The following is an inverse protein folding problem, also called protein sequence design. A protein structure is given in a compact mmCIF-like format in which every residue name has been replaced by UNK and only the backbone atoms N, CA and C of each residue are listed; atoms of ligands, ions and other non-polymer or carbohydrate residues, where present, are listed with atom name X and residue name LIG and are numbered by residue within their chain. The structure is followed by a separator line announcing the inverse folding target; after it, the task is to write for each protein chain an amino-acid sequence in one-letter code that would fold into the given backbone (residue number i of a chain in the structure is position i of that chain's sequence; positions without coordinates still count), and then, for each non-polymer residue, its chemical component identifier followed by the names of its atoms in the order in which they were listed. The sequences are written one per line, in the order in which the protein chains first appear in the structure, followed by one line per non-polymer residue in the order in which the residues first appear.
data_IF_397447453499
#
_entry.id   IF_397447453499
#
_cell.length_a   1.000
_cell.length_b   1.000
_cell.length_c   1.000
_cell.angle_alpha   90.00
_cell.angle_beta   90.00
_cell.angle_gamma   90.00
#
_symmetry.space_group_name_H-M   'P 1'
#
loop_
_entity.id
_entity.type
_entity.pdbx_description
1 polymer ?
#
# COMPACT_ATOMS: atom_id res chain seq x y z
N UNK A 1 25.10 56.61 -19.47
CA UNK A 1 24.77 55.56 -19.91
C UNK A 1 25.67 54.17 -19.56
N UNK A 2 25.03 53.18 -19.09
CA UNK A 2 23.55 52.18 -19.09
C UNK A 2 24.04 51.28 -18.07
N UNK A 3 22.93 51.18 -17.33
CA UNK A 3 22.75 50.13 -16.11
C UNK A 3 21.78 48.90 -16.70
N UNK A 4 22.22 47.82 -16.91
CA UNK A 4 21.54 47.03 -16.73
C UNK A 4 22.63 45.26 -16.20
N UNK A 5 21.77 45.43 -15.08
CA UNK A 5 20.76 44.54 -14.73
C UNK A 5 20.38 43.76 -15.45
N UNK A 6 20.59 42.12 -15.76
CA UNK A 6 19.56 41.39 -16.26
C UNK A 6 20.82 40.29 -14.38
N UNK A 7 19.81 40.18 -13.56
CA UNK A 7 20.25 38.93 -12.75
C UNK A 7 19.31 37.63 -13.39
N UNK A 8 20.34 36.72 -13.71
CA UNK A 8 20.52 35.21 -14.45
C UNK A 8 19.57 34.80 -13.14
N UNK A 9 18.30 34.92 -12.66
CA UNK A 9 18.16 34.10 -12.04
C UNK A 9 17.62 32.40 -12.42
N UNK A 10 18.79 31.67 -11.90
CA UNK A 10 18.74 30.10 -12.76
C UNK A 10 17.48 29.39 -11.54
N UNK A 11 16.20 29.60 -12.40
CA UNK A 11 15.01 28.81 -12.18
C UNK A 11 15.60 27.57 -12.25
N UNK A 12 15.98 26.63 -11.26
CA UNK A 12 16.07 25.31 -11.96
C UNK A 12 15.96 24.43 -10.61
N UNK A 13 14.34 24.24 -10.52
CA UNK A 13 14.20 23.37 -9.66
C UNK A 13 12.52 22.86 -9.67
N UNK A 14 11.98 22.88 -10.76
CA UNK A 14 10.46 22.61 -10.45
C UNK A 14 10.10 22.04 -12.18
N UNK A 15 11.16 20.62 -12.04
CA UNK A 15 10.42 19.14 -12.35
C UNK A 15 9.57 19.08 -12.01
N UNK A 16 8.78 19.04 -11.48
CA UNK A 16 7.32 18.07 -10.76
C UNK A 16 7.30 17.17 -11.66
N UNK A 17 7.91 16.02 -12.28
CA UNK A 17 7.30 14.99 -12.83
C UNK A 17 5.83 14.95 -12.29
N UNK A 18 4.47 15.11 -12.80
CA UNK A 18 3.14 14.73 -12.53
C UNK A 18 3.03 13.49 -13.55
N UNK A 19 4.06 12.58 -13.06
CA UNK A 19 4.06 11.35 -14.02
C UNK A 19 2.45 10.39 -13.41
N UNK A 20 1.57 11.03 -13.93
CA UNK A 20 0.63 10.51 -13.53
C UNK A 20 0.25 8.75 -14.23
N UNK A 21 1.22 8.50 -14.72
CA UNK A 21 1.84 6.76 -15.26
C UNK A 21 1.58 5.30 -13.95
N UNK A 22 2.48 6.82 -12.70
CA UNK A 22 2.91 5.94 -11.35
C UNK A 22 2.10 6.14 -10.09
N UNK A 23 0.91 7.00 -10.40
CA UNK A 23 -0.03 7.56 -9.11
C UNK A 23 -0.30 6.42 -8.78
N UNK A 24 -0.93 5.54 -9.51
CA UNK A 24 -1.85 4.02 -8.85
C UNK A 24 -0.86 3.03 -9.16
N UNK A 25 0.99 2.88 -9.16
CA UNK A 25 1.66 1.49 -10.05
C UNK A 25 1.61 1.36 -8.04
N UNK A 26 1.68 0.06 -7.69
CA UNK A 26 2.29 -1.03 -6.90
C UNK A 26 3.82 -1.62 -6.93
N UNK A 27 4.69 -1.42 -6.59
CA UNK A 27 6.23 -1.91 -6.95
C UNK A 27 6.55 -2.53 -5.51
N UNK A 28 7.85 -3.44 -5.28
CA UNK A 28 8.62 -3.74 -4.15
C UNK A 28 9.06 -2.45 -3.17
N UNK A 29 9.04 -1.49 -3.46
CA UNK A 29 9.87 -0.33 -3.46
C UNK A 29 8.64 1.19 -3.12
N UNK A 30 7.42 0.88 -4.21
CA UNK A 30 5.71 1.99 -4.18
C UNK A 30 4.94 1.63 -4.04
N UNK A 31 4.28 2.56 -3.50
CA UNK A 31 2.47 2.49 -3.51
C UNK A 31 2.30 3.92 -3.68
N UNK A 32 1.67 3.77 -5.54
CA UNK A 32 1.58 5.80 -6.05
C UNK A 32 3.07 6.86 -5.96
N UNK A 33 2.79 7.79 -5.11
CA UNK A 33 3.35 8.38 -4.64
C UNK A 33 4.25 8.16 -2.98
N UNK A 34 4.04 7.01 -2.66
CA UNK A 34 4.81 6.28 -1.22
C UNK A 34 5.76 5.66 -1.61
N UNK A 35 6.88 5.39 -0.67
CA UNK A 35 8.33 4.77 -0.53
C UNK A 35 8.79 4.75 0.86
N UNK A 36 9.64 3.84 1.23
CA UNK A 36 10.02 3.43 2.60
C UNK A 36 10.39 4.50 3.43
N UNK A 37 10.77 6.02 2.82
CA UNK A 37 11.07 6.74 3.68
C UNK A 37 10.54 8.40 3.32
N UNK A 38 9.74 7.91 2.75
CA UNK A 38 8.30 9.38 2.68
C UNK A 38 7.67 9.32 4.14
N UNK A 39 8.02 10.82 4.29
CA UNK A 39 7.83 11.28 5.08
C UNK A 39 6.18 11.67 5.46
N UNK A 40 5.54 11.23 6.65
CA UNK A 40 4.25 11.15 6.83
C UNK A 40 3.80 13.06 6.65
N UNK A 41 4.77 13.82 7.04
CA UNK A 41 4.48 15.48 6.65
C UNK A 41 4.19 15.72 5.29
N UNK A 42 4.87 14.79 4.43
CA UNK A 42 4.80 15.29 2.99
C UNK A 42 2.96 14.85 2.18
N UNK A 43 2.31 13.95 2.98
CA UNK A 43 0.88 13.37 2.84
C UNK A 43 0.02 14.14 2.27
N UNK A 44 -0.01 15.52 2.93
CA UNK A 44 -0.91 16.75 2.06
C UNK A 44 -0.26 16.67 1.32
N UNK A 45 0.20 16.66 0.85
CA UNK A 45 0.77 17.27 -0.65
C UNK A 45 0.97 16.01 -1.45
N UNK A 46 1.04 14.88 -1.40
CA UNK A 46 1.11 13.85 -2.33
C UNK A 46 -0.63 13.53 -2.53
N UNK A 47 -1.24 13.41 -1.27
CA UNK A 47 -2.96 13.54 -1.72
C UNK A 47 -3.15 15.05 -1.56
N UNK A 48 -3.03 15.58 -2.06
CA UNK A 48 -3.59 16.71 -2.56
C UNK A 48 -5.21 17.13 -2.79
N UNK A 49 -5.37 16.02 -3.52
CA UNK A 49 -6.66 15.97 -3.72
C UNK A 49 -8.14 15.28 -3.11
N UNK A 50 -7.14 14.54 -2.02
CA UNK A 50 -7.77 13.62 -0.98
C UNK A 50 -8.24 13.78 0.44
N UNK A 51 -8.76 13.27 1.08
CA UNK A 51 -8.68 13.72 2.43
C UNK A 51 -8.46 12.41 2.89
N UNK A 52 -7.59 13.26 3.94
CA UNK A 52 -6.20 12.32 5.09
C UNK A 52 -7.07 12.91 6.39
N UNK A 53 -7.18 11.25 7.13
CA UNK A 53 -7.64 11.12 8.26
C UNK A 53 -7.10 10.49 8.97
N UNK A 54 -6.40 10.50 10.13
CA UNK A 54 -5.64 10.13 12.12
C UNK A 54 -6.25 10.19 12.66
N UNK A 55 -6.22 8.21 12.91
CA UNK A 55 -6.68 7.24 13.93
C UNK A 55 -6.30 7.99 15.48
N UNK A 56 -5.34 8.59 15.46
CA UNK A 56 -4.51 8.83 16.92
C UNK A 56 -5.71 9.18 17.90
N UNK A 57 -5.50 8.16 18.70
CA UNK A 57 -6.23 8.24 20.31
C UNK A 57 -5.58 8.91 21.04
N UNK A 58 -6.35 9.81 21.15
CA UNK A 58 -5.12 10.71 22.84
C UNK A 58 -5.18 10.26 23.69
N UNK A 59 -4.44 11.08 25.15
CA UNK A 59 -4.38 10.43 25.83
C UNK A 59 -3.88 9.13 26.62
N UNK A 60 -4.66 8.49 27.81
CA UNK A 60 -4.11 7.59 28.50
C UNK A 60 -4.10 5.81 27.38
N UNK A 61 -5.32 6.13 26.57
CA UNK A 61 -5.38 5.39 25.68
C UNK A 61 -4.16 4.67 24.72
N UNK A 62 -3.61 5.97 24.09
CA UNK A 62 -2.39 6.52 23.14
C UNK A 62 -1.76 5.27 22.86
N UNK A 63 -1.25 4.42 24.19
CA UNK A 63 -0.64 3.36 23.86
C UNK A 63 -0.86 1.95 23.38
N UNK A 64 -2.41 1.91 23.66
CA UNK A 64 -3.25 0.59 22.81
C UNK A 64 -3.48 0.93 21.33
N UNK A 65 -3.27 1.98 20.84
CA UNK A 65 -3.34 2.17 19.40
C UNK A 65 -2.57 2.50 18.74
N UNK A 66 -2.20 1.58 17.63
CA UNK A 66 -0.85 1.88 16.56
C UNK A 66 -1.80 2.91 15.77
N UNK A 67 -0.89 4.21 15.99
CA UNK A 67 -1.42 4.95 14.98
C UNK A 67 -1.65 4.98 13.42
N UNK A 68 -2.79 5.24 12.44
CA UNK A 68 -3.01 4.43 11.47
C UNK A 68 -3.67 5.80 11.01
N UNK A 69 -3.11 5.98 9.58
CA UNK A 69 -3.50 7.64 8.44
C UNK A 69 -4.16 6.87 7.43
N UNK A 70 -5.44 7.05 7.53
CA UNK A 70 -6.51 6.82 5.98
C UNK A 70 -6.73 7.81 5.42
N UNK A 71 -6.17 7.21 4.04
CA UNK A 71 -6.48 8.23 2.79
C UNK A 71 -7.85 8.25 2.11
N UNK A 72 -8.87 9.05 1.98
CA UNK A 72 -10.08 8.92 1.13
C UNK A 72 -10.03 9.61 0.00
N UNK A 73 -10.42 8.89 -1.26
CA UNK A 73 -10.76 9.59 -2.27
C UNK A 73 -11.94 10.96 -2.15
N UNK A 74 -12.26 11.92 -2.81
CA UNK A 74 -13.31 13.22 -2.66
C UNK A 74 -14.71 12.85 -2.83
N UNK A 75 -15.10 11.35 -2.85
CA UNK A 75 -16.12 10.67 -2.72
C UNK A 75 -16.39 10.27 -1.48
N UNK A 76 -15.60 10.11 -0.62
CA UNK A 76 -15.50 9.17 0.52
C UNK A 76 -15.40 7.63 0.55
N UNK A 77 -14.73 7.09 -0.31
CA UNK A 77 -14.25 5.96 -0.45
C UNK A 77 -12.67 5.74 -0.26
N UNK A 78 -12.11 4.62 1.24
CA UNK A 78 -10.68 4.22 1.53
C UNK A 78 -9.68 4.22 -0.12
N UNK A 79 -9.15 4.77 0.16
CA UNK A 79 -8.33 3.94 -0.89
C UNK A 79 -6.88 3.74 -0.51
N UNK A 80 -6.29 4.13 1.02
CA UNK A 80 -5.06 3.54 1.42
C UNK A 80 -5.45 3.65 2.85
N UNK A 81 -4.23 3.06 3.40
CA UNK A 81 -4.60 3.11 5.65
C UNK A 81 -2.89 3.19 5.44
N UNK A 82 -2.25 3.74 5.97
CA UNK A 82 -0.32 3.90 6.22
C UNK A 82 -0.48 3.60 7.54
N UNK A 83 0.36 2.78 8.14
CA UNK A 83 0.73 2.96 9.32
C UNK A 83 2.69 3.51 9.38
N UNK A 84 2.74 4.25 10.37
CA UNK A 84 3.90 4.97 10.46
C UNK A 84 5.08 4.69 11.65
N UNK A 85 6.30 4.57 10.89
CA UNK A 85 7.47 4.33 11.95
C UNK A 85 8.04 5.79 12.18
N UNK A 86 9.16 5.61 12.96
CA UNK A 86 9.74 6.61 13.49
C UNK A 86 11.52 5.75 13.05
N UNK A 87 12.20 6.73 12.29
CA UNK A 87 13.36 6.13 11.47
C UNK A 87 14.63 6.43 12.51
N UNK A 88 16.00 6.38 12.05
CA UNK A 88 17.12 6.35 13.04
C UNK A 88 16.98 8.04 13.21
N UNK A 89 16.63 8.89 12.28
CA UNK A 89 16.97 10.25 12.21
C UNK A 89 15.52 10.65 13.10
N UNK A 90 14.62 9.81 13.89
CA UNK A 90 13.69 10.80 14.84
C UNK A 90 12.35 11.28 13.92
N UNK A 91 12.53 10.66 12.69
CA UNK A 91 11.57 11.47 11.31
C UNK A 91 10.18 10.11 11.18
N UNK A 92 9.67 10.75 11.41
CA UNK A 92 7.83 9.66 11.19
C UNK A 92 7.71 9.23 9.99
N UNK A 93 8.14 8.35 9.08
CA UNK A 93 8.06 8.11 8.15
C UNK A 93 7.08 6.66 7.31
N UNK A 94 6.37 6.50 6.50
CA UNK A 94 5.75 5.40 5.96
C UNK A 94 6.58 3.83 6.17
N UNK A 95 5.95 3.16 7.34
CA UNK A 95 6.38 1.98 7.33
C UNK A 95 5.86 0.74 6.56
N UNK A 96 4.25 0.95 6.58
CA UNK A 96 3.13 0.08 5.34
C UNK A 96 2.25 0.77 5.00
N UNK A 97 1.64 -0.03 3.97
CA UNK A 97 0.59 0.72 3.59
C UNK A 97 -0.53 -0.70 2.91
N UNK A 98 -1.48 -0.47 3.56
CA UNK A 98 -2.34 -0.93 3.03
C UNK A 98 -3.50 -0.79 1.74
N UNK A 99 -3.17 -1.28 0.97
CA UNK A 99 -4.11 -0.55 -0.69
C UNK A 99 -5.32 -1.32 -0.43
N UNK A 100 -6.45 -0.47 -0.27
CA UNK A 100 -7.75 -0.75 -0.45
C UNK A 100 -9.03 -0.21 -1.62
N UNK A 101 -8.42 0.25 -2.64
CA UNK A 101 -8.60 0.53 -3.66
C UNK A 101 -8.41 -0.52 -4.67
N UNK A 102 -9.46 -0.78 -5.57
CA UNK A 102 -8.87 -0.83 -6.68
C UNK A 102 -8.75 -0.54 -8.08
N UNK A 103 -8.07 0.88 -7.83
CA UNK A 103 -7.40 1.75 -8.99
C UNK A 103 -5.95 1.57 -8.61
N UNK A 104 -5.47 0.70 -7.76
CA UNK A 104 -3.98 0.38 -7.32
C UNK A 104 -3.84 -0.66 -7.99
N UNK A 105 -2.37 -0.80 -8.76
CA UNK A 105 -2.23 -1.93 -9.92
C UNK A 105 -0.60 -2.62 -9.86
N UNK A 106 -0.12 -3.81 -9.45
CA UNK A 106 1.41 -4.05 -9.40
C UNK A 106 1.35 -3.75 -10.94
N UNK A 107 3.40 -4.00 -11.15
CA UNK A 107 3.72 -3.95 -12.41
C UNK A 107 3.05 -4.87 -13.57
N UNK A 108 2.84 -6.19 -12.76
CA UNK A 108 1.92 -7.25 -13.47
C UNK A 108 0.56 -7.13 -13.68
N UNK A 109 -0.41 -5.83 -13.39
CA UNK A 109 -1.56 -5.93 -13.36
C UNK A 109 -2.63 -7.05 -12.52
N UNK A 110 -2.15 -6.64 -11.21
CA UNK A 110 -2.76 -7.21 -10.31
C UNK A 110 -2.96 -6.08 -9.30
N UNK A 111 -4.73 -6.86 -9.03
CA UNK A 111 -5.44 -5.67 -8.68
C UNK A 111 -6.57 -6.03 -7.78
N UNK A 112 -7.10 -5.49 -6.63
CA UNK A 112 -8.19 -5.47 -5.56
C UNK A 112 -9.50 -6.20 -6.87
N UNK A 113 -9.57 -6.41 -8.18
CA UNK A 113 -10.23 -6.68 -9.29
C UNK A 113 -9.73 -8.13 -9.09
N UNK A 114 -8.68 -8.74 -9.38
CA UNK A 114 -8.26 -10.05 -9.39
C UNK A 114 -8.50 -10.87 -8.38
N UNK A 115 -8.80 -12.34 -9.37
CA UNK A 115 -8.90 -13.17 -8.53
C UNK A 115 -7.61 -13.82 -8.00
N UNK A 116 -7.64 -15.13 -6.91
CA UNK A 116 -6.93 -15.99 -6.97
C UNK A 116 -6.09 -16.41 -7.95
N UNK A 117 -7.00 -16.74 -9.23
CA UNK A 117 -6.31 -17.25 -10.59
C UNK A 117 -5.26 -16.60 -10.90
N UNK A 118 -5.74 -15.11 -11.26
CA UNK A 118 -4.85 -14.27 -12.00
C UNK A 118 -3.44 -14.17 -10.91
N UNK A 119 -3.49 -14.06 -9.56
CA UNK A 119 -2.36 -14.24 -8.84
C UNK A 119 -1.29 -15.31 -9.44
N UNK A 120 -1.70 -16.28 -9.30
CA UNK A 120 -1.18 -17.32 -9.30
C UNK A 120 -0.33 -17.96 -10.91
N UNK A 121 -1.54 -17.46 -11.88
CA UNK A 121 -1.09 -16.98 -13.57
C UNK A 121 0.40 -16.36 -13.61
N UNK A 122 0.46 -14.96 -12.35
CA UNK A 122 1.25 -13.81 -12.60
C UNK A 122 2.85 -14.13 -11.94
N UNK A 123 2.30 -14.63 -10.86
CA UNK A 123 3.22 -15.29 -9.84
C UNK A 123 3.13 -16.52 -9.26
N UNK A 124 4.01 -17.50 -10.12
CA UNK A 124 3.78 -19.17 -10.06
C UNK A 124 4.78 -19.19 -8.36
N UNK A 125 5.21 -18.80 -8.08
CA UNK A 125 5.79 -19.01 -6.52
C UNK A 125 5.42 -18.49 -5.48
N UNK A 126 4.71 -18.59 -4.66
CA UNK A 126 3.90 -18.75 -3.64
C UNK A 126 4.34 -19.18 -2.45
N UNK A 127 4.22 -17.97 -1.49
CA UNK A 127 4.41 -18.69 0.04
C UNK A 127 2.77 -18.15 0.55
N UNK A 128 2.26 -19.55 1.27
CA UNK A 128 0.85 -19.12 1.65
C UNK A 128 0.96 -19.75 3.08
N UNK A 129 0.32 -18.26 3.60
CA UNK A 129 0.12 -18.69 5.41
C UNK A 129 -1.18 -17.96 5.83
N UNK A 130 -2.11 -19.09 6.49
CA UNK A 130 -3.28 -18.75 7.02
C UNK A 130 -3.37 -17.97 8.49
N UNK A 131 -4.36 -17.27 8.59
CA UNK A 131 -4.51 -16.21 9.26
C UNK A 131 -5.71 -16.77 10.09
N UNK A 132 -6.30 -15.61 11.28
CA UNK A 132 -7.82 -16.19 11.99
C UNK A 132 -8.56 -16.41 11.11
N UNK A 133 -8.79 -15.00 9.93
CA UNK A 133 -10.02 -14.55 9.28
C UNK A 133 -9.39 -14.39 8.00
N UNK A 134 -7.89 -14.65 7.39
CA UNK A 134 -7.96 -14.58 5.98
C UNK A 134 -7.06 -15.96 5.89
N UNK A 135 -6.19 -15.83 4.28
CA UNK A 135 -5.41 -16.27 4.48
C UNK A 135 -4.33 -15.67 3.09
N UNK A 136 -3.05 -15.74 3.51
CA UNK A 136 -1.75 -14.31 3.53
C UNK A 136 -1.41 -15.16 2.16
N UNK A 137 -0.81 -14.35 0.48
CA UNK A 137 -0.47 -15.00 -0.13
C UNK A 137 0.79 -14.02 -1.28
N UNK A 138 2.10 -14.46 -0.81
CA UNK A 138 3.24 -13.95 -0.69
C UNK A 138 3.98 -14.39 -1.98
N UNK A 139 3.75 -13.69 -3.33
CA UNK A 139 4.84 -13.73 -4.07
C UNK A 139 6.07 -13.88 -4.09
N UNK A 140 7.24 -14.81 -4.26
CA UNK A 140 8.36 -14.66 -3.63
C UNK A 140 9.25 -13.75 -4.41
N UNK A 141 10.10 -13.04 -3.45
CA UNK A 141 10.69 -11.53 -3.92
C UNK A 141 10.29 -10.54 -3.61
N UNK A 142 8.77 -10.59 -3.55
CA UNK A 142 8.13 -9.24 -3.56
C UNK A 142 8.05 -9.19 -2.22
N UNK A 143 8.13 -7.60 -1.62
CA UNK A 143 7.86 -7.26 -0.42
C UNK A 143 6.28 -6.79 -0.33
N UNK A 144 5.18 -7.18 -0.86
CA UNK A 144 3.51 -7.00 -0.83
C UNK A 144 3.61 -8.32 -1.02
N UNK A 145 2.11 -8.45 -0.39
CA UNK A 145 1.30 -10.08 -0.30
C UNK A 145 -0.05 -9.32 -0.48
N UNK A 146 -1.16 -10.61 -0.96
CA UNK A 146 -2.21 -10.38 -1.38
C UNK A 146 -3.03 -11.01 -0.09
N UNK A 147 -4.09 -10.43 0.37
CA UNK A 147 -5.08 -10.84 1.40
C UNK A 147 -6.39 -11.68 1.18
N UNK A 148 -6.44 -12.57 1.37
CA UNK A 148 -7.82 -13.12 0.65
C UNK A 148 -8.53 -13.88 2.34
N UNK A 149 -10.23 -13.50 2.20
CA UNK A 149 -10.91 -13.38 3.31
C UNK A 149 -10.40 -15.44 3.55
N UNK A 150 -10.58 -15.73 4.44
CA UNK A 150 -10.78 -17.38 4.99
C UNK A 150 -11.46 -17.75 4.06
N UNK A 151 -12.93 -17.83 3.87
CA UNK A 151 -14.17 -18.14 3.40
C UNK A 151 -13.77 -19.06 1.66
N UNK A 152 -11.86 -17.83 1.24
CA UNK A 152 -11.40 -18.42 -0.15
C UNK A 152 -11.19 -19.76 0.11
N UNK A 153 -10.51 -20.48 1.08
CA UNK A 153 -10.69 -21.85 1.22
C UNK A 153 -11.52 -22.78 0.85
N UNK A 154 -11.18 -23.58 0.04
CA UNK A 154 -12.26 -24.49 -0.39
C UNK A 154 -12.69 -25.59 0.55
N UNK A 155 -12.10 -25.59 1.77
CA UNK A 155 -12.41 -26.21 2.79
C UNK A 155 -12.09 -25.35 4.54
N UNK A 156 -13.19 -25.53 5.07
CA UNK A 156 -13.02 -25.10 6.66
C UNK A 156 -12.46 -25.62 7.81
N UNK A 157 -11.88 -26.64 7.53
CA UNK A 157 -10.91 -27.59 8.18
C UNK A 157 -9.69 -27.39 8.44
N UNK A 158 -9.25 -26.06 7.94
CA UNK A 158 -8.15 -25.71 8.25
C UNK A 158 -7.70 -24.91 8.85
N UNK A 159 -7.17 -25.02 10.41
CA UNK A 159 -6.48 -24.83 11.39
C UNK A 159 -4.93 -23.82 11.03
N UNK A 160 -4.35 -22.71 12.10
CA UNK A 160 -3.61 -22.34 11.80
C UNK A 160 -2.24 -22.51 11.67
N UNK A 161 -2.07 -23.89 11.90
CA UNK A 161 -0.70 -24.81 12.05
C UNK A 161 -0.88 -25.95 10.94
N UNK A 162 -1.88 -25.72 10.35
CA UNK A 162 -2.05 -26.40 8.67
C UNK A 162 -1.40 -25.78 7.98
N UNK A 163 -0.68 -26.54 6.80
CA UNK A 163 0.11 -26.34 5.65
C UNK A 163 -1.43 -25.89 4.38
N UNK A 164 -1.29 -24.75 4.29
CA UNK A 164 -1.63 -24.25 3.08
C UNK A 164 -1.39 -24.89 1.72
N UNK A 165 -2.03 -24.57 0.99
CA UNK A 165 -1.49 -24.69 -0.84
C UNK A 165 -2.29 -23.94 -2.15
N UNK A 166 -1.56 -23.80 -2.85
CA UNK A 166 -2.47 -22.97 -3.88
C UNK A 166 -3.82 -23.63 -4.16
N UNK A 167 -3.91 -24.91 -4.16
CA UNK A 167 -4.74 -26.08 -4.74
C UNK A 167 -6.04 -25.75 -3.32
N UNK A 168 -5.91 -25.44 -2.35
CA UNK A 168 -6.44 -24.96 -1.26
C UNK A 168 -7.37 -23.95 -1.44
N UNK A 169 -6.98 -23.17 -2.19
CA UNK A 169 -7.83 -21.91 -2.25
C UNK A 169 -8.60 -21.58 -3.49
N UNK A 170 -9.70 -21.25 -3.67
CA UNK A 170 -10.74 -20.79 -4.72
C UNK A 170 -10.11 -19.77 -5.76
N UNK A 171 -9.72 -20.87 -7.27
CA UNK A 171 -9.59 -19.90 -7.89
C UNK A 171 -10.12 -18.28 -8.27
N UNK A 172 -11.37 -18.65 -8.19
CA UNK A 172 -12.64 -17.09 -8.27
C UNK A 172 -12.20 -16.14 -6.97
N UNK A 173 -11.61 -16.70 -5.94
CA UNK A 173 -11.96 -15.74 -4.61
C UNK A 173 -10.85 -14.25 -4.97
N UNK A 174 -11.39 -13.20 -4.58
CA UNK A 174 -10.92 -11.92 -4.58
C UNK A 174 -10.07 -11.63 -3.64
N UNK A 175 -8.99 -11.04 -4.24
CA UNK A 175 -8.32 -10.20 -3.20
C UNK A 175 -9.06 -9.11 -2.27
N UNK A 176 -9.03 -8.57 -0.59
CA UNK A 176 -9.57 -8.28 -0.41
C UNK A 176 -8.73 -6.65 0.42
N UNK A 177 -7.37 -6.96 0.14
CA UNK A 177 -6.57 -5.68 0.58
C UNK A 177 -4.93 -6.69 -0.48
N UNK A 178 -4.24 -6.09 -1.11
CA UNK A 178 -3.03 -5.91 -0.53
C UNK A 178 -2.13 -5.35 0.17
N UNK A 179 -1.08 -5.22 0.62
CA UNK A 179 -0.36 -5.08 1.70
C UNK A 179 1.40 -4.80 1.27
N UNK A 180 2.02 -3.60 1.45
CA UNK A 180 3.17 -3.64 1.26
C UNK A 180 3.60 -3.12 2.78
N UNK A 181 5.39 -3.66 2.95
CA UNK A 181 5.92 -3.77 3.89
C UNK A 181 7.06 -3.07 3.34
N UNK A 182 7.96 -1.69 3.73
CA UNK A 182 8.94 -1.27 3.48
C UNK A 182 10.12 -1.28 4.30
#
# INVERSE_FOLDING_TARGET
MRKYFIATMVIMSLIGCSDNKNEFLISNDRVGGLQKDTPIQKLDSIFAKDSIVNSNLEGELRYASTERITIFNKEGKELLEITPKTNDKDEKVVESVFILSELYTTDKGISLKSTFKDVKEKYPELDIEPSISSVIVTPKGQNFYFTFDKTALKTNNLGLSDTVTANDIDDTAKITRISINF
#
